data_IF_908336190363
#
_entry.id   IF_908336190363
#
_cell.length_a   1.000
_cell.length_b   1.000
_cell.length_c   1.000
_cell.angle_alpha   90.00
_cell.angle_beta   90.00
_cell.angle_gamma   90.00
#
_symmetry.space_group_name_H-M   'P 1'
#
loop_
_entity.id
_entity.type
_entity.pdbx_description
1 polymer ?
#
# COMPACT_ATOMS: atom_id res chain seq x y z
N UNK A 1 -51.20 13.08 32.12
CA UNK A 1 -49.77 12.83 33.39
C UNK A 1 -49.42 11.42 33.34
N UNK A 2 -49.76 10.62 32.59
CA UNK A 2 -49.22 9.11 32.36
C UNK A 2 -48.43 8.98 31.40
N UNK A 3 -49.14 10.05 30.03
CA UNK A 3 -48.55 9.94 28.68
C UNK A 3 -47.08 10.28 28.73
N UNK A 4 -46.88 11.42 29.16
CA UNK A 4 -45.76 12.01 29.85
C UNK A 4 -44.26 11.33 30.52
N UNK A 5 -44.72 10.41 31.45
CA UNK A 5 -44.14 9.13 32.31
C UNK A 5 -43.76 8.28 31.57
N UNK A 6 -44.80 7.49 30.53
CA UNK A 6 -44.55 6.77 29.24
C UNK A 6 -43.41 7.13 28.50
N UNK A 7 -43.10 8.21 27.85
CA UNK A 7 -42.35 9.03 26.90
C UNK A 7 -41.14 9.45 27.70
N UNK A 8 -40.88 9.41 28.72
CA UNK A 8 -39.56 9.21 29.85
C UNK A 8 -39.02 8.30 29.88
N UNK A 9 -39.52 6.90 29.98
CA UNK A 9 -39.69 5.82 30.68
C UNK A 9 -38.84 5.34 29.59
N UNK A 10 -39.59 5.63 27.75
CA UNK A 10 -39.04 4.76 26.58
C UNK A 10 -37.83 5.41 26.47
N UNK A 11 -37.78 7.08 26.16
CA UNK A 11 -36.56 7.67 26.19
C UNK A 11 -35.34 7.11 27.08
N UNK A 12 -35.84 6.91 28.20
CA UNK A 12 -34.61 6.17 29.18
C UNK A 12 -34.30 4.65 28.61
N UNK A 13 -35.33 4.24 28.62
CA UNK A 13 -34.69 2.77 27.77
C UNK A 13 -33.83 2.40 26.54
N UNK A 14 -34.11 3.56 25.70
CA UNK A 14 -33.77 3.35 24.14
C UNK A 14 -32.30 3.88 24.64
N UNK A 15 -32.41 5.13 25.47
CA UNK A 15 -30.78 5.51 26.02
C UNK A 15 -29.48 4.19 26.14
N UNK A 16 -30.69 3.33 27.27
CA UNK A 16 -29.69 2.68 27.86
C UNK A 16 -29.41 1.36 27.06
N UNK A 17 -30.52 0.89 25.82
CA UNK A 17 -30.33 0.34 24.91
C UNK A 17 -29.05 0.72 24.06
N UNK A 18 -29.14 1.59 23.65
CA UNK A 18 -28.28 2.01 22.91
C UNK A 18 -26.38 1.97 23.65
N UNK A 19 -26.87 2.81 24.82
CA UNK A 19 -25.43 2.43 25.55
C UNK A 19 -24.59 1.00 25.40
N UNK A 20 -25.20 0.15 26.02
CA UNK A 20 -25.23 -1.30 26.24
C UNK A 20 -24.70 -2.24 24.76
N UNK A 21 -25.53 -1.67 23.71
CA UNK A 21 -24.95 -2.13 22.35
C UNK A 21 -23.50 -1.27 21.73
N UNK A 22 -23.63 -0.18 22.25
CA UNK A 22 -22.36 0.91 22.15
C UNK A 22 -20.95 -0.06 23.20
N UNK A 23 -21.35 -0.44 24.33
CA UNK A 23 -20.64 -0.98 25.40
C UNK A 23 -20.00 -2.41 24.24
N UNK A 24 -20.90 -3.06 23.91
CA UNK A 24 -21.14 -4.65 22.99
C UNK A 24 -19.81 -4.39 22.21
N UNK A 25 -19.97 -3.35 21.17
CA UNK A 25 -19.69 -2.75 19.73
C UNK A 25 -18.31 -2.64 20.46
N UNK A 26 -17.62 -1.52 21.36
CA UNK A 26 -16.57 -1.14 21.75
C UNK A 26 -16.13 -2.56 22.35
N UNK A 27 -16.27 -3.37 23.03
CA UNK A 27 -15.68 -4.43 23.23
C UNK A 27 -15.33 -5.82 22.42
N UNK A 28 -16.36 -5.51 21.18
CA UNK A 28 -15.41 -6.21 20.16
C UNK A 28 -14.33 -5.74 19.45
N UNK A 29 -14.98 -4.25 19.21
CA UNK A 29 -14.32 -4.01 18.39
C UNK A 29 -12.46 -3.09 19.65
N UNK A 30 -12.69 -3.64 21.15
CA UNK A 30 -10.98 -3.54 21.45
C UNK A 30 -9.76 -5.06 21.68
N UNK A 31 -11.11 -6.25 21.40
CA UNK A 31 -10.86 -7.27 20.94
C UNK A 31 -9.60 -7.37 19.66
N UNK A 32 -10.32 -7.30 18.37
CA UNK A 32 -10.28 -7.35 17.21
C UNK A 32 -8.89 -6.26 17.29
N UNK A 33 -8.65 -4.92 17.88
CA UNK A 33 -7.51 -4.17 17.96
C UNK A 33 -6.38 -4.80 18.67
N UNK A 34 -6.42 -5.56 19.86
CA UNK A 34 -5.58 -6.01 20.56
C UNK A 34 -5.05 -7.74 19.71
N UNK A 35 -5.92 -7.90 18.87
CA UNK A 35 -5.63 -9.25 17.77
C UNK A 35 -4.69 -8.97 16.78
N UNK A 36 -5.01 -7.67 16.34
CA UNK A 36 -4.57 -6.90 15.07
C UNK A 36 -2.69 -6.31 15.25
N UNK A 37 -2.74 -5.85 16.70
CA UNK A 37 -1.56 -5.26 17.28
C UNK A 37 -0.82 -5.99 17.60
N UNK A 38 -1.06 -7.36 18.55
CA UNK A 38 -0.61 -8.37 18.71
C UNK A 38 0.69 -8.42 18.17
N UNK A 39 0.56 -8.78 17.21
CA UNK A 39 1.87 -9.42 16.03
C UNK A 39 3.40 -8.08 16.19
N UNK A 40 3.06 -6.99 16.19
CA UNK A 40 3.70 -6.06 16.02
C UNK A 40 4.37 -5.64 17.46
N UNK A 41 3.37 -6.11 18.44
CA UNK A 41 3.68 -5.32 20.00
C UNK A 41 5.29 -6.86 19.67
N UNK A 42 4.85 -8.04 19.57
CA UNK A 42 5.95 -9.30 19.50
C UNK A 42 6.78 -9.27 18.77
N UNK A 43 6.58 -8.21 17.21
CA UNK A 43 7.93 -8.05 16.43
C UNK A 43 9.05 -6.64 17.43
N UNK A 44 8.14 -5.91 17.50
CA UNK A 44 9.22 -4.78 18.43
C UNK A 44 9.42 -5.66 19.80
N UNK A 45 8.84 -5.91 20.82
CA UNK A 45 10.18 -7.15 21.81
C UNK A 45 10.50 -7.98 21.49
N UNK A 46 11.15 -8.65 20.37
CA UNK A 46 11.31 -9.48 20.44
C UNK A 46 12.99 -9.09 19.60
N UNK A 47 12.50 -8.14 18.71
CA UNK A 47 13.97 -6.91 18.10
C UNK A 47 14.51 -6.34 19.27
N UNK A 48 14.14 -6.56 21.02
CA UNK A 48 14.82 -6.06 21.92
C UNK A 48 15.60 -6.94 22.95
N UNK A 49 14.96 -8.61 22.64
CA UNK A 49 15.38 -9.35 23.06
C UNK A 49 16.69 -9.71 22.47
N UNK A 50 17.91 -9.83 23.52
CA UNK A 50 19.15 -10.15 22.99
C UNK A 50 19.17 -11.72 22.35
N UNK A 51 20.00 -11.89 21.58
CA UNK A 51 20.02 -13.86 20.65
C UNK A 51 20.28 -14.64 22.17
N UNK A 52 21.03 -14.50 23.08
CA UNK A 52 20.92 -15.35 24.19
C UNK A 52 19.67 -15.54 24.87
N UNK A 53 19.05 -14.61 25.37
CA UNK A 53 18.11 -14.51 25.90
C UNK A 53 16.47 -15.30 25.25
N UNK A 54 16.51 -14.79 23.47
CA UNK A 54 15.54 -15.10 23.12
C UNK A 54 15.73 -16.82 22.68
N UNK A 55 16.84 -17.13 22.66
CA UNK A 55 16.58 -18.58 22.67
C UNK A 55 17.09 -19.77 23.46
N UNK A 56 17.00 -19.37 25.07
CA UNK A 56 16.58 -19.88 26.01
C UNK A 56 15.61 -19.67 26.74
N UNK A 57 14.52 -18.75 26.16
CA UNK A 57 12.89 -18.98 26.66
C UNK A 57 12.39 -20.19 25.75
N UNK A 58 12.34 -21.38 26.89
CA UNK A 58 11.42 -22.42 26.91
C UNK A 58 9.83 -21.86 26.13
N UNK A 59 9.60 -21.36 27.38
CA UNK A 59 7.85 -20.55 27.13
C UNK A 59 8.63 -19.06 26.72
N UNK A 60 7.74 -18.12 25.57
CA UNK A 60 7.71 -17.30 25.02
C UNK A 60 7.71 -16.31 26.16
N UNK A 61 8.50 -15.59 26.46
CA UNK A 61 8.09 -14.40 27.40
C UNK A 61 7.59 -13.03 26.98
N UNK A 62 6.53 -12.41 27.26
CA UNK A 62 5.74 -11.62 27.07
C UNK A 62 6.61 -9.86 27.43
N UNK A 63 7.22 -10.43 28.22
CA UNK A 63 8.51 -8.75 28.54
C UNK A 63 9.39 -9.25 28.61
N UNK A 64 10.61 -8.33 28.20
CA UNK A 64 11.89 -8.47 28.31
C UNK A 64 12.27 -7.88 29.65
N UNK A 65 13.55 -8.26 30.47
CA UNK A 65 13.61 -7.34 31.51
C UNK A 65 15.14 -6.83 31.29
N UNK A 66 15.92 -7.11 30.14
CA UNK A 66 17.02 -6.96 29.95
C UNK A 66 16.96 -6.82 28.25
N UNK A 67 16.65 -5.53 27.81
CA UNK A 67 16.24 -5.12 26.47
C UNK A 67 17.68 -4.54 25.92
N UNK A 68 17.78 -4.87 24.61
CA UNK A 68 19.36 -4.54 24.14
C UNK A 68 18.77 -3.87 22.61
N UNK A 69 19.66 -3.10 22.13
CA UNK A 69 19.51 -2.50 20.72
C UNK A 69 20.53 -3.28 19.84
N UNK A 70 21.16 -4.35 20.46
CA UNK A 70 21.96 -4.32 19.62
C UNK A 70 21.51 -5.56 18.40
N UNK A 71 20.56 -5.89 18.31
CA UNK A 71 19.88 -6.64 17.32
C UNK A 71 19.87 -5.59 15.97
N UNK A 72 19.52 -4.20 15.89
CA UNK A 72 19.52 -3.32 15.55
C UNK A 72 20.72 -3.07 14.59
N UNK A 73 21.70 -2.86 15.50
CA UNK A 73 23.53 -3.01 15.05
C UNK A 73 23.29 -3.96 14.06
N UNK A 74 22.98 -5.27 14.86
CA UNK A 74 23.29 -6.38 13.93
C UNK A 74 22.86 -6.50 12.63
N UNK A 75 21.28 -6.11 12.55
CA UNK A 75 20.72 -5.92 11.10
C UNK A 75 21.47 -5.23 10.16
N UNK A 76 22.09 -4.09 10.35
CA UNK A 76 22.90 -3.35 9.52
C UNK A 76 24.25 -3.16 9.24
N UNK A 77 24.89 -4.51 9.98
CA UNK A 77 26.03 -4.84 9.93
C UNK A 77 25.97 -6.00 9.53
N UNK A 78 25.13 -7.13 9.29
CA UNK A 78 24.97 -8.34 8.35
C UNK A 78 24.76 -8.03 6.89
N UNK A 79 23.85 -7.44 6.51
CA UNK A 79 23.82 -6.52 5.09
C UNK A 79 23.75 -5.67 5.20
N UNK A 80 24.18 -4.95 3.63
CA UNK A 80 23.82 -3.30 3.34
C UNK A 80 22.53 -2.96 3.52
N UNK A 81 21.61 -3.04 4.32
CA UNK A 81 20.26 -2.84 5.13
C UNK A 81 19.44 -1.08 4.41
N UNK A 82 20.83 -0.16 4.40
CA UNK A 82 20.92 1.08 4.34
C UNK A 82 21.06 1.13 2.75
N UNK A 83 21.26 -0.02 2.20
CA UNK A 83 21.32 0.61 0.80
C UNK A 83 20.39 -0.42 -0.15
N UNK A 84 19.72 -1.34 0.27
CA UNK A 84 18.50 -2.02 -0.20
C UNK A 84 17.27 -0.86 0.08
N UNK A 85 17.01 -0.11 1.20
CA UNK A 85 16.59 0.81 1.96
C UNK A 85 16.33 2.13 1.10
N UNK A 86 17.53 2.71 0.14
CA UNK A 86 17.67 3.46 -0.56
C UNK A 86 16.95 3.09 -2.09
N UNK A 87 17.32 1.94 -2.06
CA UNK A 87 17.04 1.11 -3.50
C UNK A 87 15.71 1.32 -3.48
N UNK A 88 15.02 0.46 -2.20
CA UNK A 88 13.64 0.70 -2.64
C UNK A 88 12.78 1.84 -1.98
N UNK A 89 12.93 2.62 -1.85
CA UNK A 89 12.93 4.23 -1.81
C UNK A 89 13.11 4.77 -3.50
N UNK A 90 14.31 4.41 -4.29
CA UNK A 90 14.08 5.03 -5.80
C UNK A 90 13.44 3.83 -6.49
N UNK A 91 13.12 3.06 -6.25
CA UNK A 91 12.28 1.98 -6.86
C UNK A 91 10.66 2.31 -6.64
N UNK A 92 10.42 2.99 -5.24
CA UNK A 92 9.17 3.25 -5.06
C UNK A 92 8.61 4.21 -5.75
N UNK A 93 9.37 5.40 -5.54
CA UNK A 93 9.10 7.24 -6.18
C UNK A 93 9.21 6.88 -7.44
N UNK A 94 10.32 6.00 -8.25
CA UNK A 94 10.57 6.32 -9.96
C UNK A 94 8.83 5.02 -10.72
N UNK A 95 8.83 4.22 -9.61
CA UNK A 95 7.74 3.13 -10.13
C UNK A 95 6.23 3.84 -9.88
N UNK A 96 5.99 4.66 -9.00
CA UNK A 96 4.82 5.41 -9.02
C UNK A 96 4.50 6.45 -9.66
N UNK A 97 5.78 7.23 -9.60
CA UNK A 97 5.63 8.53 -10.74
C UNK A 97 5.30 7.79 -12.23
N UNK A 98 6.01 7.29 -12.50
CA UNK A 98 6.16 6.71 -14.29
C UNK A 98 4.62 5.80 -14.44
N UNK A 99 4.30 5.42 -13.41
CA UNK A 99 2.57 4.85 -12.89
C UNK A 99 1.62 5.82 -13.30
N UNK A 100 2.01 7.00 -12.87
CA UNK A 100 1.14 8.14 -12.85
C UNK A 100 0.76 9.06 -14.05
N UNK A 101 2.47 9.20 -14.59
CA UNK A 101 2.44 9.51 -16.04
C UNK A 101 1.92 8.88 -16.97
N UNK A 102 1.50 7.37 -16.90
CA UNK A 102 1.06 6.37 -17.78
C UNK A 102 -0.76 6.30 -17.46
N UNK A 103 -1.12 6.23 -16.48
CA UNK A 103 -2.67 6.23 -16.06
C UNK A 103 -3.19 7.10 -15.98
N UNK A 104 -2.91 8.24 -15.89
CA UNK A 104 -3.78 9.47 -15.61
C UNK A 104 -4.04 9.85 -17.11
N UNK A 105 -3.54 10.16 -17.79
CA UNK A 105 -3.55 10.33 -19.55
C UNK A 105 -4.40 9.01 -19.95
N UNK A 106 -4.19 7.95 -19.38
CA UNK A 106 -5.01 6.45 -20.14
C UNK A 106 -6.46 6.97 -19.61
N UNK A 107 -6.63 7.36 -18.15
CA UNK A 107 -7.96 7.59 -17.47
C UNK A 107 -8.76 8.46 -18.12
N UNK A 108 -8.01 9.29 -18.31
CA UNK A 108 -8.71 10.60 -19.00
C UNK A 108 -9.21 10.35 -20.27
N UNK A 109 -7.66 9.68 -21.24
CA UNK A 109 -8.60 9.35 -22.78
C UNK A 109 -9.94 8.66 -22.61
N UNK A 110 -9.90 7.53 -21.53
CA UNK A 110 -11.40 6.56 -21.84
C UNK A 110 -12.83 7.42 -21.08
N UNK A 111 -11.87 8.33 -20.38
CA UNK A 111 -13.08 9.40 -19.51
C UNK A 111 -14.04 9.88 -20.50
N UNK A 112 -13.12 10.75 -21.05
CA UNK A 112 -13.59 12.33 -21.70
C UNK A 112 -13.31 12.24 -23.22
N UNK A 113 -12.57 11.76 -24.05
CA UNK A 113 -12.22 11.66 -25.29
C UNK A 113 -13.14 10.06 -25.95
N UNK A 114 -12.95 10.88 -27.67
CA UNK A 114 -14.27 9.98 -28.29
C UNK A 114 -13.16 9.71 -29.42
N UNK A 115 -13.03 8.30 -29.57
CA UNK A 115 -12.17 8.01 -30.11
C UNK A 115 -12.64 5.99 -30.75
N UNK A 116 -12.47 5.66 -32.18
CA UNK A 116 -12.89 4.25 -32.39
C UNK A 116 -12.26 3.17 -32.00
N UNK A 117 -13.88 2.72 -31.27
CA UNK A 117 -12.92 1.31 -30.37
C UNK A 117 -13.15 1.33 -28.93
N UNK A 118 -12.90 2.49 -28.52
CA UNK A 118 -13.00 3.16 -27.35
C UNK A 118 -13.58 2.09 -26.23
N UNK A 119 -15.00 1.50 -26.32
CA UNK A 119 -15.74 1.12 -25.36
C UNK A 119 -15.02 -0.86 -25.31
N UNK A 120 -15.05 -1.28 -27.02
CA UNK A 120 -14.20 -2.75 -27.15
C UNK A 120 -12.56 -2.36 -26.31
N UNK A 121 -11.83 -1.62 -26.61
CA UNK A 121 -10.34 -1.34 -25.70
C UNK A 121 -10.70 -1.42 -24.16
N UNK A 122 -11.43 -0.59 -23.49
CA UNK A 122 -12.13 -0.83 -22.31
C UNK A 122 -12.37 -2.01 -21.92
N UNK A 123 -13.18 -2.56 -22.66
CA UNK A 123 -13.86 -4.12 -22.00
C UNK A 123 -12.62 -5.28 -21.95
N UNK A 124 -12.13 -4.91 -23.12
CA UNK A 124 -10.61 -5.83 -23.08
C UNK A 124 -9.65 -5.50 -22.03
N UNK A 125 -9.08 -4.31 -21.58
CA UNK A 125 -8.48 -4.12 -19.73
C UNK A 125 -9.44 -4.01 -19.26
N UNK A 126 -10.86 -4.38 -19.05
CA UNK A 126 -11.35 -5.19 -17.87
C UNK A 126 -11.43 -6.52 -17.80
N UNK A 127 -11.77 -7.11 -18.78
CA UNK A 127 -11.46 -8.72 -18.98
C UNK A 127 -9.40 -9.09 -18.48
N UNK A 128 -8.56 -8.51 -18.84
CA UNK A 128 -7.27 -8.32 -18.29
C UNK A 128 -6.87 -7.99 -16.95
N UNK A 129 -7.77 -7.22 -16.29
CA UNK A 129 -8.18 -7.28 -14.79
C UNK A 129 -8.46 -8.58 -13.74
N UNK A 130 -9.08 -9.56 -14.85
CA UNK A 130 -9.57 -11.12 -13.93
C UNK A 130 -8.65 -11.59 -14.55
N UNK A 131 -7.27 -11.69 -15.04
CA UNK A 131 -6.03 -12.55 -14.80
C UNK A 131 -5.11 -11.94 -13.72
N UNK A 132 -5.04 -13.23 -12.54
CA UNK A 132 -3.96 -13.08 -11.57
C UNK A 132 -2.66 -12.39 -12.25
N UNK A 133 -2.12 -11.51 -11.20
CA UNK A 133 -0.86 -11.09 -11.87
C UNK A 133 0.54 -11.80 -11.31
N UNK A 134 -0.02 -12.65 -10.73
CA UNK A 134 1.04 -13.91 -9.90
C UNK A 134 0.97 -15.07 -11.63
N UNK A 135 0.15 -14.71 -12.53
CA UNK A 135 0.44 -16.01 -13.56
C UNK A 135 1.26 -15.51 -14.77
N UNK A 136 1.30 -13.74 -14.60
CA UNK A 136 2.05 -13.21 -15.99
C UNK A 136 3.89 -13.41 -15.14
N UNK A 137 3.75 -13.08 -14.00
CA UNK A 137 5.27 -12.64 -13.34
C UNK A 137 5.91 -13.45 -14.16
N UNK A 138 6.39 -14.97 -14.75
CA UNK A 138 7.25 -15.47 -15.19
C UNK A 138 7.26 -15.24 -16.74
N UNK A 139 6.34 -15.00 -17.82
CA UNK A 139 6.20 -14.46 -18.80
C UNK A 139 6.85 -13.19 -18.88
N UNK A 140 6.83 -12.27 -17.64
CA UNK A 140 7.34 -10.68 -17.32
C UNK A 140 9.17 -11.24 -17.11
N UNK A 141 9.12 -12.18 -16.15
CA UNK A 141 10.82 -12.81 -16.05
C UNK A 141 11.69 -12.85 -17.50
N UNK A 142 10.71 -13.84 -18.25
CA UNK A 142 11.41 -14.42 -19.77
C UNK A 142 11.50 -13.01 -20.26
N UNK A 143 10.52 -11.83 -20.65
CA UNK A 143 10.90 -10.70 -21.46
C UNK A 143 11.95 -10.11 -21.05
N UNK A 144 11.80 -9.46 -19.55
CA UNK A 144 13.41 -8.81 -18.91
C UNK A 144 14.31 -9.77 -19.24
N UNK A 145 14.80 -10.94 -18.93
CA UNK A 145 15.64 -11.65 -19.17
C UNK A 145 15.74 -11.33 -20.55
N UNK A 146 15.06 -11.21 -21.88
CA UNK A 146 15.73 -11.36 -23.16
C UNK A 146 15.81 -10.54 -23.83
N UNK A 147 15.57 -8.60 -22.81
CA UNK A 147 15.59 -7.34 -23.00
C UNK A 147 17.23 -7.48 -22.30
N UNK A 148 18.03 -8.04 -21.48
CA UNK A 148 18.73 -7.76 -20.61
C UNK A 148 18.58 -7.26 -19.50
N UNK A 149 17.44 -7.13 -19.64
CA UNK A 149 16.94 -5.50 -17.96
C UNK A 149 17.33 -6.61 -16.59
N UNK A 150 17.58 -7.77 -16.82
CA UNK A 150 18.19 -8.22 -15.36
C UNK A 150 19.73 -7.22 -14.39
N UNK A 151 19.41 -7.57 -13.13
CA UNK A 151 20.35 -6.21 -12.47
C UNK A 151 19.97 -5.36 -12.76
N UNK A 152 18.90 -4.83 -12.72
CA UNK A 152 18.92 -2.99 -13.03
C UNK A 152 17.69 -2.55 -12.55
N UNK A 153 17.54 -1.47 -12.31
CA UNK A 153 16.13 -0.73 -11.76
C UNK A 153 15.16 -0.68 -12.94
N UNK A 154 15.63 -0.89 -14.40
CA UNK A 154 14.65 -0.58 -15.65
C UNK A 154 13.60 -1.99 -15.39
N UNK A 155 14.65 -3.51 -15.08
CA UNK A 155 13.79 -4.63 -14.86
C UNK A 155 12.98 -4.60 -13.76
N UNK A 156 13.27 -4.05 -12.54
CA UNK A 156 12.66 -3.77 -11.80
C UNK A 156 10.94 -3.04 -11.77
N UNK A 157 11.37 -1.49 -12.49
CA UNK A 157 10.60 -1.07 -12.86
C UNK A 157 9.23 -0.94 -13.64
N UNK A 158 9.97 -1.77 -14.75
CA UNK A 158 9.03 -1.60 -16.27
C UNK A 158 8.01 -2.54 -16.36
N UNK A 159 7.82 -3.65 -15.36
CA UNK A 159 6.49 -4.33 -15.40
C UNK A 159 5.58 -3.89 -14.48
N UNK A 160 5.94 -3.14 -13.69
CA UNK A 160 4.93 -2.21 -12.68
C UNK A 160 4.72 -0.89 -12.88
N UNK A 161 5.05 -0.70 -13.78
CA UNK A 161 4.43 1.03 -14.79
C UNK A 161 3.07 1.15 -14.79
N UNK A 162 2.11 0.11 -15.23
CA UNK A 162 0.99 0.27 -15.42
C UNK A 162 -0.23 -0.70 -14.90
N UNK A 163 -1.09 -0.34 -14.35
CA UNK A 163 -2.12 -1.13 -14.02
C UNK A 163 -3.57 -0.47 -14.38
N UNK A 164 -4.00 -1.83 -15.01
CA UNK A 164 -5.98 -1.61 -15.17
C UNK A 164 -6.86 -1.39 -14.32
N UNK A 165 -6.61 -1.57 -13.05
CA UNK A 165 -7.05 -1.15 -11.92
C UNK A 165 -7.35 0.40 -11.47
N UNK A 166 -5.85 0.68 -11.84
CA UNK A 166 -5.84 2.64 -11.11
C UNK A 166 -6.33 3.47 -12.37
N UNK A 167 -6.18 2.99 -13.70
CA UNK A 167 -6.47 3.74 -15.32
C UNK A 167 -8.01 3.22 -15.00
N UNK A 168 -9.04 2.04 -14.63
CA UNK A 168 -10.59 1.79 -14.17
C UNK A 168 -10.97 3.19 -12.96
N UNK A 169 -9.95 3.01 -12.05
CA UNK A 169 -10.39 3.49 -10.14
C UNK A 169 -10.50 5.04 -10.93
N UNK A 170 -9.25 5.75 -11.64
CA UNK A 170 -9.23 7.18 -11.79
C UNK A 170 -10.83 7.49 -12.87
N UNK A 171 -10.83 6.71 -14.39
CA UNK A 171 -11.87 7.05 -15.56
C UNK A 171 -13.17 6.98 -14.24
N UNK A 172 -13.67 6.16 -13.55
CA UNK A 172 -15.06 6.52 -12.76
C UNK A 172 -14.97 7.64 -12.10
N UNK A 173 -13.82 7.65 -11.53
CA UNK A 173 -13.84 9.18 -10.73
C UNK A 173 -13.58 10.65 -11.77
N UNK A 174 -13.06 10.68 -13.20
CA UNK A 174 -13.04 11.49 -14.00
C UNK A 174 -14.82 11.45 -14.47
N UNK A 175 -15.30 10.34 -14.72
CA UNK A 175 -16.28 10.69 -15.41
C UNK A 175 -17.63 11.24 -14.37
N UNK A 176 -17.17 11.75 -12.99
CA UNK A 176 -18.27 11.94 -12.12
C UNK A 176 -17.99 13.47 -12.32
N UNK A 177 -17.05 13.92 -12.65
CA UNK A 177 -17.56 15.38 -13.37
C UNK A 177 -17.95 16.11 -14.45
N UNK A 178 -19.01 16.57 -14.49
CA UNK A 178 -19.85 17.38 -15.22
C UNK A 178 -19.29 17.74 -16.73
N UNK A 179 -20.10 16.94 -17.63
CA UNK A 179 -19.21 17.22 -19.03
C UNK A 179 -19.42 18.17 -19.70
N UNK A 180 -20.61 19.79 -19.02
CA UNK A 180 -20.58 20.84 -18.97
C UNK A 180 -19.17 21.39 -19.04
N UNK A 181 -18.56 21.37 -18.12
CA UNK A 181 -17.12 21.78 -17.43
C UNK A 181 -16.25 21.47 -18.68
N UNK A 182 -16.21 20.07 -19.03
CA UNK A 182 -15.79 19.98 -19.99
C UNK A 182 -15.39 20.95 -21.55
N UNK A 183 -16.98 20.54 -21.88
CA UNK A 183 -17.26 21.50 -23.04
C UNK A 183 -16.83 22.99 -22.69
N UNK A 184 -17.21 23.72 -21.98
CA UNK A 184 -17.15 25.40 -21.91
C UNK A 184 -15.63 25.36 -21.67
N UNK A 185 -14.74 24.30 -21.31
CA UNK A 185 -13.83 24.73 -21.17
C UNK A 185 -13.26 24.48 -23.09
N UNK A 186 -13.36 23.62 -23.75
CA UNK A 186 -13.28 23.55 -24.85
C UNK A 186 -13.87 24.88 -26.13
N UNK A 187 -14.63 25.35 -25.53
CA UNK A 187 -15.31 26.48 -26.47
C UNK A 187 -14.54 27.47 -25.77
N UNK A 188 -13.68 27.72 -24.45
CA UNK A 188 -12.55 28.57 -24.17
C UNK A 188 -11.57 28.25 -25.26
N UNK A 189 -10.89 27.24 -25.60
CA UNK A 189 -10.38 27.00 -26.67
C UNK A 189 -8.72 26.31 -25.81
N UNK A 190 -9.18 25.62 -25.32
CA UNK A 190 -8.61 24.76 -23.83
C UNK A 190 -8.71 23.58 -24.62
N UNK A 191 -6.71 23.29 -24.33
CA UNK A 191 -6.44 22.06 -24.57
C UNK A 191 -6.85 20.92 -23.23
N UNK A 192 -6.83 19.66 -24.27
CA UNK A 192 -7.18 18.56 -23.11
C UNK A 192 -6.28 18.08 -22.49
N UNK A 193 -5.02 18.30 -22.46
CA UNK A 193 -3.68 18.15 -21.19
C UNK A 193 -4.14 19.35 -20.35
N UNK A 194 -4.40 20.67 -20.59
CA UNK A 194 -4.36 21.56 -20.27
C UNK A 194 -6.00 21.55 -18.85
N UNK A 195 -6.93 21.09 -19.59
CA UNK A 195 -8.02 20.83 -18.67
C UNK A 195 -7.57 19.59 -17.92
N UNK A 196 -7.02 18.23 -18.24
CA UNK A 196 -6.61 17.28 -17.20
C UNK A 196 -5.78 18.12 -15.94
N UNK A 197 -4.58 18.93 -16.65
CA UNK A 197 -3.56 19.40 -15.49
C UNK A 197 -4.52 20.29 -14.68
N UNK A 198 -5.35 21.22 -15.07
CA UNK A 198 -5.69 22.26 -14.27
C UNK A 198 -7.23 22.36 -14.11
N UNK A 199 -8.20 21.60 -14.35
CA UNK A 199 -9.24 21.11 -14.06
C UNK A 199 -9.42 20.04 -13.61
N UNK A 200 -9.10 18.27 -14.11
CA UNK A 200 -9.91 17.08 -13.81
C UNK A 200 -8.81 16.90 -12.59
N UNK A 201 -7.30 16.98 -12.84
CA UNK A 201 -6.24 16.41 -11.36
C UNK A 201 -6.94 17.00 -10.06
N UNK A 202 -7.05 18.32 -10.40
CA UNK A 202 -7.24 19.29 -8.50
C UNK A 202 -8.87 18.64 -8.57
N UNK A 203 -10.12 18.48 -9.14
CA UNK A 203 -11.17 17.80 -8.57
C UNK A 203 -10.82 16.44 -8.10
N UNK A 204 -10.56 15.77 -8.69
CA UNK A 204 -10.24 14.29 -8.78
C UNK A 204 -8.85 13.96 -7.57
N UNK A 205 -8.20 15.19 -6.93
CA UNK A 205 -7.17 15.03 -6.34
C UNK A 205 -6.98 14.10 -5.41
N UNK A 206 -7.92 13.98 -4.24
CA UNK A 206 -8.14 12.63 -3.32
C UNK A 206 -7.99 11.30 -3.88
N UNK A 207 -8.61 11.26 -5.56
CA UNK A 207 -8.40 9.80 -5.76
C UNK A 207 -6.99 9.65 -6.50
N UNK A 208 -6.37 10.70 -7.18
CA UNK A 208 -5.31 10.45 -7.60
C UNK A 208 -3.86 10.12 -6.30
N UNK A 209 -4.29 10.96 -4.99
CA UNK A 209 -3.93 10.48 -3.48
C UNK A 209 -3.84 9.23 -3.51
N UNK A 210 -5.13 8.84 -3.50
CA UNK A 210 -5.27 7.13 -2.75
C UNK A 210 -4.76 6.30 -3.96
N UNK A 211 -4.47 6.59 -5.03
CA UNK A 211 -3.80 5.28 -5.42
C UNK A 211 -2.66 5.70 -5.65
N UNK A 212 -1.79 6.64 -5.18
CA UNK A 212 -0.56 7.32 -5.44
C UNK A 212 0.09 6.58 -3.94
N UNK A 213 -0.74 6.85 -2.99
CA UNK A 213 -0.70 5.56 -1.87
C UNK A 213 -0.57 4.38 -1.98
N UNK A 214 -1.42 3.73 -2.65
CA UNK A 214 -1.74 2.48 -2.70
C UNK A 214 -0.58 1.75 -3.24
N UNK A 215 -0.20 2.14 -4.34
CA UNK A 215 0.91 2.30 -5.08
C UNK A 215 2.33 1.66 -4.31
N UNK A 216 2.92 3.06 -3.87
CA UNK A 216 3.70 3.26 -2.64
C UNK A 216 3.73 1.92 -1.66
N UNK A 217 2.68 1.76 -1.54
CA UNK A 217 2.69 0.79 -0.11
C UNK A 217 2.81 -1.01 -1.14
N UNK A 218 2.72 -1.02 -2.42
CA UNK A 218 2.28 -2.27 -3.22
C UNK A 218 4.31 -2.32 -3.37
N UNK A 219 4.82 -1.31 -4.28
CA UNK A 219 5.95 -1.17 -4.25
C UNK A 219 7.07 -1.85 -3.34
N UNK A 220 6.94 -0.95 -2.17
CA UNK A 220 7.61 -0.87 -0.58
C UNK A 220 7.37 -2.46 -0.34
N UNK A 221 6.50 -3.03 -0.59
CA UNK A 221 6.45 -4.39 0.00
C UNK A 221 6.55 -5.70 -1.10
N UNK A 222 6.83 -5.02 -2.48
CA UNK A 222 6.85 -6.08 -3.38
C UNK A 222 8.38 -7.03 -2.84
N UNK A 223 8.37 -8.27 -3.02
CA UNK A 223 9.36 -8.98 -2.93
C UNK A 223 9.54 -9.98 -4.15
N UNK A 224 8.48 -10.78 -4.18
CA UNK A 224 7.98 -11.69 -5.23
C UNK A 224 9.20 -11.13 -6.69
N UNK A 225 9.13 -10.68 -6.89
CA UNK A 225 9.25 -9.95 -8.42
C UNK A 225 11.03 -9.08 -8.19
N UNK A 226 11.24 -8.54 -7.27
CA UNK A 226 12.80 -8.45 -7.21
C UNK A 226 13.89 -9.69 -6.94
N UNK A 227 12.67 -10.60 -5.94
CA UNK A 227 13.83 -11.35 -5.53
C UNK A 227 13.94 -12.43 -7.19
N UNK A 228 13.20 -12.41 -7.95
CA UNK A 228 13.30 -13.18 -9.12
C UNK A 228 14.23 -12.42 -10.54
N UNK A 229 14.32 -11.17 -10.20
CA UNK A 229 14.98 -10.62 -11.37
C UNK A 229 16.41 -9.94 -10.91
N UNK A 230 16.62 -9.74 -9.83
CA UNK A 230 17.85 -9.53 -9.32
C UNK A 230 18.58 -10.68 -8.52
N UNK A 231 20.07 -10.78 -8.86
CA UNK A 231 21.18 -11.46 -8.14
C UNK A 231 22.09 -10.78 -7.77
N UNK A 232 21.97 -9.52 -7.96
CA UNK A 232 23.30 -8.70 -7.38
C UNK A 232 22.64 -7.71 -6.52
N UNK A 233 23.10 -8.02 -5.27
CA UNK A 233 22.82 -6.92 -3.91
C UNK A 233 23.02 -5.43 -4.42
N UNK A 234 23.79 -4.92 -5.33
CA UNK A 234 23.78 -3.54 -5.83
C UNK A 234 22.39 -3.15 -5.94
N UNK A 235 21.28 -3.99 -6.83
CA UNK A 235 19.87 -3.61 -7.04
C UNK A 235 19.23 -4.81 -5.96
N UNK A 236 19.06 -4.84 -4.80
CA UNK A 236 18.65 -5.55 -3.74
C UNK A 236 17.46 -4.61 -3.18
N UNK A 237 16.22 -4.74 -3.05
CA UNK A 237 15.43 -3.85 -2.30
C UNK A 237 15.14 -4.35 -0.27
N UNK A 238 14.85 -3.88 -0.11
CA UNK A 238 14.54 -4.50 1.36
C UNK A 238 13.93 -5.61 1.93
N UNK A 239 13.00 -6.20 1.18
CA UNK A 239 12.43 -7.41 0.92
C UNK A 239 13.18 -8.40 0.77
N UNK A 240 14.26 -8.12 0.03
CA UNK A 240 15.50 -8.94 -0.53
C UNK A 240 16.21 -9.48 0.37
N UNK A 241 16.90 -8.05 1.25
CA UNK A 241 17.83 -7.86 2.32
C UNK A 241 17.00 -8.45 3.65
N UNK A 242 16.02 -8.86 4.17
CA UNK A 242 15.36 -9.85 5.31
C UNK A 242 15.77 -10.88 4.77
N UNK A 243 15.24 -11.31 3.34
CA UNK A 243 15.63 -13.18 3.31
C UNK A 243 17.34 -13.17 3.19
N UNK A 244 18.29 -12.09 2.93
CA UNK A 244 19.82 -12.47 3.42
C UNK A 244 20.07 -12.30 4.80
N UNK A 245 19.42 -11.55 5.60
CA UNK A 245 19.97 -11.84 6.86
C UNK A 245 19.33 -12.98 7.07
N UNK A 246 18.56 -13.51 6.65
CA UNK A 246 17.64 -14.77 7.74
C UNK A 246 18.57 -16.26 6.98
N UNK A 247 19.28 -16.07 5.73
CA UNK A 247 19.78 -17.07 4.93
C UNK A 247 21.28 -16.76 5.07
N UNK A 248 22.27 -15.64 5.35
CA UNK A 248 23.49 -15.38 5.27
C UNK A 248 23.99 -14.82 6.44
N UNK A 249 22.97 -13.47 7.40
CA UNK A 249 23.76 -12.97 8.04
C UNK A 249 24.47 -13.17 9.08
N UNK A 250 24.35 -14.58 9.66
CA UNK A 250 24.78 -14.91 10.96
C UNK A 250 25.37 -16.08 11.01
N UNK A 251 25.53 -17.33 9.42
CA UNK A 251 25.65 -18.40 9.80
C UNK A 251 24.97 -19.32 11.16
N UNK A 252 23.85 -18.31 11.09
CA UNK A 252 22.74 -19.28 11.83
C UNK A 252 21.66 -18.40 12.17
N UNK A 253 20.29 -18.69 12.24
CA UNK A 253 19.09 -18.01 12.20
C UNK A 253 19.14 -16.99 13.55
N UNK A 254 18.93 -15.83 13.11
CA UNK A 254 18.64 -15.01 14.17
C UNK A 254 17.60 -13.82 14.65
N UNK A 255 16.33 -14.50 14.74
CA UNK A 255 15.21 -14.21 14.47
C UNK A 255 15.08 -12.76 15.13
N UNK A 256 15.92 -12.27 16.60
CA UNK A 256 15.94 -11.07 17.04
C UNK A 256 16.59 -9.69 16.25
N UNK A 257 17.43 -10.29 15.19
CA UNK A 257 18.25 -9.14 14.41
C UNK A 257 17.07 -8.94 13.06
N UNK A 258 16.64 -9.87 12.80
CA UNK A 258 15.37 -9.60 11.85
C UNK A 258 14.42 -9.50 12.05
N UNK A 259 13.92 -9.48 13.36
CA UNK A 259 12.78 -8.65 13.87
C UNK A 259 13.11 -7.56 14.05
N UNK A 260 14.46 -7.15 14.61
CA UNK A 260 14.78 -5.62 14.35
C UNK A 260 14.68 -4.82 12.69
N UNK A 261 15.45 -5.16 11.76
CA UNK A 261 15.10 -5.33 10.71
C UNK A 261 13.82 -4.88 9.73
N UNK A 262 12.84 -5.34 10.48
CA UNK A 262 11.32 -5.35 9.93
C UNK A 262 10.74 -4.88 10.57
N UNK A 263 11.51 -4.70 11.71
CA UNK A 263 11.10 -2.94 12.46
C UNK A 263 11.17 -1.95 11.64
N UNK A 264 12.26 -1.52 11.27
CA UNK A 264 13.11 -0.26 10.95
C UNK A 264 12.45 -0.63 8.99
N UNK A 265 12.63 -1.58 8.33
CA UNK A 265 12.04 -1.25 7.07
C UNK A 265 10.00 -1.29 7.45
N UNK A 266 9.66 -1.36 8.77
CA UNK A 266 7.76 -0.83 8.66
C UNK A 266 7.99 0.69 9.04
N UNK A 267 8.51 1.36 9.15
CA UNK A 267 8.66 2.93 9.81
C UNK A 267 8.33 3.70 8.53
N UNK A 268 8.94 3.57 7.57
CA UNK A 268 7.91 4.66 6.45
C UNK A 268 6.77 4.28 6.18
N UNK A 269 6.19 3.20 6.15
CA UNK A 269 4.57 2.86 5.93
C UNK A 269 4.20 3.29 6.93
N UNK A 270 4.79 3.27 8.33
CA UNK A 270 3.82 3.52 9.33
C UNK A 270 3.47 5.08 9.19
N UNK A 271 5.00 5.65 9.00
CA UNK A 271 4.73 7.09 8.41
C UNK A 271 4.13 7.29 7.71
N UNK A 272 3.91 7.09 6.66
CA UNK A 272 3.00 7.24 5.70
C UNK A 272 1.55 7.54 5.97
N UNK A 273 0.85 6.16 6.51
CA UNK A 273 -0.55 6.30 7.26
C UNK A 273 -0.46 6.92 7.76
N UNK A 274 0.19 7.31 8.82
CA UNK A 274 -0.03 8.38 9.76
C UNK A 274 -0.11 9.68 9.61
N UNK A 275 0.62 10.37 8.42
CA UNK A 275 0.44 11.41 7.27
C UNK A 275 -0.74 11.52 6.44
N UNK A 276 -0.96 10.18 5.69
CA UNK A 276 -2.05 10.17 4.62
C UNK A 276 -3.35 9.58 5.35
N UNK A 277 -3.72 9.20 6.68
CA UNK A 277 -4.99 8.44 6.61
C UNK A 277 -5.99 9.06 6.59
N UNK A 278 -5.95 10.79 7.18
CA UNK A 278 -7.29 12.01 6.79
C UNK A 278 -7.80 11.21 4.95
N UNK A 279 -6.67 11.25 4.10
CA UNK A 279 -7.10 11.18 2.22
C UNK A 279 -7.22 9.72 2.21
N UNK A 280 -6.79 8.64 2.79
CA UNK A 280 -7.01 7.15 2.37
C UNK A 280 -8.02 6.84 2.91
N UNK A 281 -8.79 7.50 4.22
CA UNK A 281 -10.34 7.65 4.80
C UNK A 281 -11.69 8.09 3.72
N UNK A 282 -11.04 9.10 3.23
CA UNK A 282 -12.29 9.85 2.39
C UNK A 282 -11.96 9.19 1.18
N UNK A 283 -10.94 8.36 0.58
CA UNK A 283 -11.22 8.21 -0.88
C UNK A 283 -11.93 6.59 -1.20
N UNK A 284 -11.18 5.94 0.12
CA UNK A 284 -12.12 4.30 0.69
C UNK A 284 -14.08 4.66 0.69
N UNK A 285 -14.23 5.75 1.56
CA UNK A 285 -15.64 6.10 1.72
C UNK A 285 -16.01 6.14 0.29
N UNK A 286 -15.81 7.16 -0.60
CA UNK A 286 -16.62 7.46 -1.95
C UNK A 286 -16.63 6.47 -2.55
N UNK A 287 -15.55 5.57 -2.37
CA UNK A 287 -15.83 4.22 -3.34
C UNK A 287 -16.67 3.27 -2.53
N UNK A 288 -16.84 3.23 -1.64
CA UNK A 288 -18.08 2.40 -0.78
C UNK A 288 -19.31 2.57 -0.59
N UNK A 289 -19.84 4.20 -1.07
CA UNK A 289 -20.91 4.66 -0.77
C UNK A 289 -22.43 4.13 -1.80
N UNK A 290 -21.86 3.35 -3.16
CA UNK A 290 -22.80 2.80 -3.97
C UNK A 290 -23.49 1.53 -3.79
N UNK A 291 -24.06 1.74 -2.69
CA UNK A 291 -25.05 0.79 -1.84
C UNK A 291 -26.46 1.09 -1.42
#
# INVERSE_FOLDING_TARGET
MNDAMNYDRAAQSAKLRNAVFKGIVYFFLAIWALIVLFPFYWMILTSIKSYGAYNSEYIPQFITLKPTFENYVDAFTAVPLAKYFVNTLIFTVATTALMLVVIVPAAFAFARLNFRGKNLVFTLFLALMMIPTELVVITNYITITNLELRNTFWGLILPSVTSVFYIYLLKENFEQIPDELYYAAKVDGTSDLKYLLKVTLPICGPTVVTVTILKVIECWNSYVWPRLVTDDPNYFLVSNGIQEIRENGFGRENIPAMMAAVVVISVPLIVLFLVFRKKIMAGVARGGMKG
#
